data_IF_884183286014
#
_entry.id   IF_884183286014
#
_cell.length_a   1.000
_cell.length_b   1.000
_cell.length_c   1.000
_cell.angle_alpha   90.00
_cell.angle_beta   90.00
_cell.angle_gamma   90.00
#
_symmetry.space_group_name_H-M   'P 1'
#
loop_
_entity.id
_entity.type
_entity.pdbx_description
1 polymer ?
#
# COMPACT_ATOMS: atom_id res chain seq x y z
N UNK A 1 -17.20 21.57 27.24
CA UNK A 1 -16.64 22.65 25.83
C UNK A 1 -15.54 21.76 24.95
N UNK A 2 -14.67 20.77 25.82
CA UNK A 2 -13.54 20.35 25.51
C UNK A 2 -14.06 18.82 25.08
N UNK A 3 -14.89 18.07 25.18
CA UNK A 3 -15.18 16.93 24.67
C UNK A 3 -15.74 16.85 23.04
N UNK A 4 -16.75 18.01 22.75
CA UNK A 4 -16.73 17.98 21.26
C UNK A 4 -15.58 18.37 20.29
N UNK A 5 -14.76 19.25 20.87
CA UNK A 5 -13.61 19.33 19.99
C UNK A 5 -12.62 17.92 20.09
N UNK A 6 -12.38 17.35 20.67
CA UNK A 6 -11.70 15.94 20.70
C UNK A 6 -12.87 15.23 19.82
N UNK A 7 -14.38 15.37 19.91
CA UNK A 7 -14.37 13.99 18.52
C UNK A 7 -14.31 14.44 17.13
N UNK A 8 -14.61 16.15 17.23
CA UNK A 8 -14.19 16.35 15.52
C UNK A 8 -13.03 15.87 15.59
N UNK A 9 -11.71 16.29 15.82
CA UNK A 9 -10.42 16.07 15.83
C UNK A 9 -10.91 14.48 15.28
N UNK A 10 -11.12 13.87 16.33
CA UNK A 10 -11.06 12.39 15.30
C UNK A 10 -11.61 12.03 14.16
N UNK A 11 -12.59 12.68 13.94
CA UNK A 11 -13.11 12.65 12.60
C UNK A 11 -12.48 13.19 11.53
N UNK A 12 -11.66 13.97 11.85
CA UNK A 12 -10.81 14.34 10.48
C UNK A 12 -9.68 14.06 10.35
N UNK A 13 -8.95 13.32 11.99
CA UNK A 13 -7.85 12.63 11.57
C UNK A 13 -7.50 10.92 11.13
N UNK A 14 -9.19 10.71 11.09
CA UNK A 14 -9.66 9.50 10.48
C UNK A 14 -10.03 9.60 8.86
N UNK A 15 -10.45 10.94 8.60
CA UNK A 15 -10.48 11.05 7.01
C UNK A 15 -8.76 10.97 6.59
N UNK A 16 -8.12 11.78 6.97
CA UNK A 16 -6.52 12.35 6.89
C UNK A 16 -5.70 10.88 6.82
N UNK A 17 -6.01 9.99 7.74
CA UNK A 17 -5.54 8.55 7.75
C UNK A 17 -5.74 7.71 6.47
N UNK A 18 -7.14 8.15 6.45
CA UNK A 18 -7.56 6.88 4.75
C UNK A 18 -7.50 7.58 3.56
N UNK A 19 -7.09 8.70 3.45
CA UNK A 19 -6.62 9.65 2.14
C UNK A 19 -5.23 9.16 2.24
N UNK A 20 -4.24 9.31 3.33
CA UNK A 20 -2.60 8.91 2.88
C UNK A 20 -2.62 7.69 3.14
N UNK A 21 -3.21 6.48 3.35
CA UNK A 21 -3.80 4.93 3.10
C UNK A 21 -3.83 5.13 1.53
N UNK A 22 -4.93 5.42 1.19
CA UNK A 22 -5.11 5.33 -0.32
C UNK A 22 -4.28 6.15 -1.21
N UNK A 23 -3.42 6.57 -0.83
CA UNK A 23 -2.63 6.77 -1.57
C UNK A 23 -1.27 5.97 -1.45
N UNK A 24 -0.98 5.39 -0.17
CA UNK A 24 -0.08 4.59 -0.23
C UNK A 24 -0.27 2.94 -0.86
N UNK A 25 -1.20 3.08 -1.12
CA UNK A 25 -1.96 2.12 -1.57
C UNK A 25 -1.72 1.91 -3.09
N UNK A 26 -2.33 3.01 -3.78
CA UNK A 26 -2.09 3.91 -5.12
C UNK A 26 -0.15 3.46 -5.86
N UNK A 27 0.62 4.52 -4.71
CA UNK A 27 1.95 4.66 -4.65
C UNK A 27 2.59 4.32 -3.22
N UNK A 28 3.05 2.80 -3.63
CA UNK A 28 3.55 2.49 -2.48
C UNK A 28 4.75 3.12 -1.96
N UNK A 29 4.61 3.53 -0.93
CA UNK A 29 6.17 4.12 -0.05
C UNK A 29 6.20 3.28 1.11
N UNK A 30 5.33 2.98 2.08
CA UNK A 30 5.93 2.00 3.16
C UNK A 30 4.80 1.21 3.01
N UNK A 31 6.04 -0.08 3.62
CA UNK A 31 5.17 -1.54 3.47
C UNK A 31 5.58 -1.88 4.96
N UNK A 32 4.70 -2.81 5.68
CA UNK A 32 5.78 -3.60 6.86
C UNK A 32 6.64 -4.86 6.12
N UNK A 33 7.46 -5.46 6.48
CA UNK A 33 7.92 -6.45 6.14
C UNK A 33 7.34 -7.95 6.44
N UNK A 34 6.15 -8.20 7.26
CA UNK A 34 5.53 -9.03 7.88
C UNK A 34 4.43 -8.87 6.57
N UNK A 35 3.92 -9.87 5.66
CA UNK A 35 2.83 -9.68 4.82
C UNK A 35 1.59 -9.90 5.58
N UNK A 36 1.56 -10.82 6.98
CA UNK A 36 0.45 -10.42 8.09
C UNK A 36 0.37 -8.79 8.69
N UNK A 37 1.38 -8.15 8.93
CA UNK A 37 0.78 -6.78 9.21
C UNK A 37 0.61 -6.16 8.20
N UNK A 38 0.90 -6.22 6.82
CA UNK A 38 0.26 -5.35 5.87
C UNK A 38 -1.03 -5.56 5.77
N UNK A 39 -1.51 -6.56 5.67
CA UNK A 39 -2.78 -7.36 5.49
C UNK A 39 -3.79 -6.69 6.90
N UNK A 40 -3.04 -6.98 8.05
CA UNK A 40 -3.85 -6.55 9.34
C UNK A 40 -4.21 -4.77 8.68
N UNK A 41 -3.08 -3.91 8.46
CA UNK A 41 -3.34 -2.49 8.15
C UNK A 41 -4.00 -2.59 7.22
N UNK A 42 -4.21 -2.90 5.88
CA UNK A 42 -5.09 -2.90 5.01
C UNK A 42 -6.22 -2.90 5.20
N UNK A 43 -7.03 -3.83 6.29
CA UNK A 43 -8.33 -4.22 6.99
C UNK A 43 -8.93 -3.16 7.32
N UNK A 44 -7.58 -2.41 8.34
CA UNK A 44 -7.64 -1.18 9.34
C UNK A 44 -8.18 0.00 8.81
N UNK A 45 -7.93 -0.12 7.49
CA UNK A 45 -7.98 0.89 6.53
C UNK A 45 -9.15 1.07 6.04
N UNK A 46 -9.72 -0.34 5.35
CA UNK A 46 -10.86 -0.37 4.91
C UNK A 46 -12.13 -0.54 5.66
N UNK A 47 -11.65 -0.32 7.35
CA UNK A 47 -13.05 0.19 7.93
C UNK A 47 -13.17 0.64 8.69
N UNK A 48 -12.02 2.03 8.51
CA UNK A 48 -12.18 3.59 8.51
C UNK A 48 -13.35 4.41 7.91
N UNK A 49 -13.66 3.73 6.60
CA UNK A 49 -15.26 4.68 6.30
C UNK A 49 -16.12 4.13 6.89
N UNK A 50 -16.36 2.96 7.14
CA UNK A 50 -17.65 2.33 8.22
C UNK A 50 -17.46 3.09 9.63
N UNK A 51 -16.01 3.25 10.16
CA UNK A 51 -16.14 3.73 11.89
C UNK A 51 -16.87 5.33 11.27
N UNK A 52 -16.52 5.75 10.38
CA UNK A 52 -16.64 7.54 9.97
C UNK A 52 -18.05 7.32 9.48
N UNK A 53 -18.82 6.77 8.73
CA UNK A 53 -20.18 6.42 8.83
C UNK A 53 -21.01 6.50 10.02
N UNK A 54 -20.39 5.35 11.08
CA UNK A 54 -20.85 5.33 12.03
C UNK A 54 -20.93 6.64 13.09
N UNK A 55 -19.45 7.06 13.11
CA UNK A 55 -19.61 8.70 13.69
C UNK A 55 -20.45 9.47 13.69
N UNK A 56 -20.83 9.57 11.91
CA UNK A 56 -21.67 10.73 11.57
C UNK A 56 -23.37 10.65 11.72
N UNK A 57 -23.78 9.37 12.22
CA UNK A 57 -24.95 9.48 12.74
C UNK A 57 -25.22 9.82 13.78
N UNK A 58 -23.99 10.47 14.71
CA UNK A 58 -24.29 11.24 15.65
C UNK A 58 -23.93 12.61 15.73
N UNK A 59 -24.34 13.06 14.55
CA UNK A 59 -24.19 14.11 14.16
C UNK A 59 -25.61 14.92 14.23
N UNK A 60 -25.69 16.30 14.84
CA UNK A 60 -26.86 17.00 15.51
C UNK A 60 -27.82 17.24 14.15
N UNK A 61 -27.13 18.00 12.99
CA UNK A 61 -28.16 17.85 12.01
C UNK A 61 -28.58 16.74 11.08
N UNK A 62 -29.74 16.63 10.48
CA UNK A 62 -30.22 15.38 9.64
C UNK A 62 -29.53 15.41 8.64
N UNK A 63 -29.45 16.90 7.86
CA UNK A 63 -28.53 17.15 6.97
C UNK A 63 -27.14 16.81 7.08
N UNK A 64 -26.38 17.12 7.89
CA UNK A 64 -25.02 16.49 8.17
C UNK A 64 -25.25 14.82 8.14
N UNK A 65 -26.26 14.06 9.20
CA UNK A 65 -26.58 12.81 8.35
C UNK A 65 -26.38 12.33 7.37
N UNK A 66 -27.30 13.02 6.30
CA UNK A 66 -27.75 12.63 5.43
C UNK A 66 -25.87 12.91 4.25
N UNK A 67 -25.60 13.52 4.31
CA UNK A 67 -24.38 13.77 3.57
C UNK A 67 -23.02 13.21 3.76
N UNK A 68 -23.41 12.49 5.15
CA UNK A 68 -22.29 11.89 5.71
C UNK A 68 -22.63 10.51 4.88
N UNK A 69 -23.22 9.98 5.07
CA UNK A 69 -23.85 9.06 4.83
C UNK A 69 -23.42 8.55 2.87
N UNK A 70 -24.38 9.69 2.38
CA UNK A 70 -23.84 9.42 0.97
C UNK A 70 -21.99 9.70 0.48
N UNK A 71 -21.69 10.58 1.54
CA UNK A 71 -20.11 10.73 1.21
C UNK A 71 -19.41 8.88 1.54
N UNK A 72 -19.47 8.26 2.44
CA UNK A 72 -19.43 6.77 2.96
C UNK A 72 -19.73 5.71 2.40
N UNK A 73 -20.93 5.82 1.73
CA UNK A 73 -21.99 4.09 1.47
C UNK A 73 -20.75 4.11 0.17
N UNK A 74 -20.17 4.71 -0.64
CA UNK A 74 -19.51 4.09 -1.32
C UNK A 74 -18.39 3.35 -0.87
N UNK A 75 -17.53 4.21 -0.44
CA UNK A 75 -16.61 3.28 0.44
C UNK A 75 -16.65 2.34 1.10
N UNK A 76 -17.20 2.33 1.52
CA UNK A 76 -18.24 1.01 2.88
C UNK A 76 -18.40 -0.27 1.38
N UNK A 77 -19.15 0.09 0.75
CA UNK A 77 -19.21 -0.99 -0.28
C UNK A 77 -18.03 -1.50 -0.96
N UNK A 78 -16.86 -0.52 -1.73
CA UNK A 78 -15.52 -1.09 -2.01
C UNK A 78 -14.97 -1.89 -0.45
N UNK A 79 -14.94 -1.21 0.39
CA UNK A 79 -13.97 -1.80 1.20
C UNK A 79 -14.53 -3.28 1.50
N UNK A 80 -15.84 -3.32 1.77
CA UNK A 80 -16.07 -5.14 1.60
C UNK A 80 -16.01 -5.76 0.05
N UNK A 81 -16.00 -5.25 -0.61
CA UNK A 81 -15.86 -6.22 -2.12
C UNK A 81 -14.32 -5.93 -2.45
N UNK A 82 -13.64 -5.00 -1.95
CA UNK A 82 -11.99 -5.45 -2.14
C UNK A 82 -11.44 -6.23 -0.78
N UNK A 83 -12.35 -6.66 0.55
CA UNK A 83 -11.63 -7.20 1.08
C UNK A 83 -10.93 -8.79 1.20
N UNK A 84 -11.23 -9.20 0.41
CA UNK A 84 -11.21 -10.57 -0.02
C UNK A 84 -9.67 -10.79 -1.12
N UNK A 85 -10.15 -10.05 -1.65
CA UNK A 85 -9.04 -9.72 -3.08
C UNK A 85 -7.83 -9.44 -2.12
N UNK A 86 -7.91 -8.71 -1.30
CA UNK A 86 -6.28 -7.80 0.00
C UNK A 86 -6.44 -8.43 0.57
N UNK A 87 -6.87 -9.53 1.34
CA UNK A 87 -6.69 -10.99 2.24
C UNK A 87 -6.40 -12.52 1.53
N UNK A 88 -6.55 -12.87 0.34
CA UNK A 88 -6.41 -13.49 -0.08
C UNK A 88 -4.77 -13.74 -0.33
N UNK A 89 -4.10 -15.13 -0.55
CA UNK A 89 -2.74 -15.46 -0.77
C UNK A 89 -2.19 -15.30 -1.93
N UNK A 90 -3.01 -14.28 -2.49
CA UNK A 90 -3.16 -13.94 -3.95
C UNK A 90 -2.05 -12.37 -3.91
N UNK A 91 -0.99 -12.34 -3.69
CA UNK A 91 0.09 -11.19 -3.26
C UNK A 91 1.26 -11.65 -3.72
N UNK A 92 2.18 -10.54 -4.00
CA UNK A 92 3.23 -10.15 -3.84
C UNK A 92 3.91 -11.25 -3.36
N UNK A 93 4.87 -12.68 -4.54
CA UNK A 93 5.38 -13.31 -4.02
C UNK A 93 6.76 -13.07 -4.17
N UNK A 94 7.50 -13.17 -3.64
CA UNK A 94 9.01 -12.68 -3.56
C UNK A 94 9.98 -13.80 -4.45
N UNK A 95 10.40 -13.47 -5.93
CA UNK A 95 11.16 -14.23 -6.30
C UNK A 95 13.05 -14.58 -6.60
N UNK A 96 12.85 -12.66 -6.54
CA UNK A 96 14.44 -12.76 -6.78
C UNK A 96 14.79 -11.56 -5.99
N UNK A 97 15.89 -11.84 -5.06
CA UNK A 97 16.38 -10.74 -3.89
C UNK A 97 17.86 -10.35 -4.77
N UNK A 98 18.26 -8.91 -4.72
CA UNK A 98 19.71 -8.37 -5.09
C UNK A 98 20.14 -7.52 -4.24
N UNK A 99 20.71 -7.67 -3.11
CA UNK A 99 21.62 -6.74 -2.06
C UNK A 99 22.75 -5.91 -2.83
N UNK A 100 21.82 -4.53 -2.64
CA UNK A 100 23.17 -3.40 -2.45
C UNK A 100 23.11 -2.97 -1.20
N UNK A 101 23.79 -1.91 -1.14
CA UNK A 101 25.14 -1.19 0.06
C UNK A 101 24.14 -0.96 0.62
N UNK A 102 23.03 0.08 0.94
CA UNK A 102 21.89 0.58 1.42
C UNK A 102 20.20 0.01 0.88
N UNK A 103 19.96 -0.84 -0.14
CA UNK A 103 19.03 -1.13 -0.10
C UNK A 103 18.79 -2.77 -1.10
N UNK A 104 17.56 -3.11 -1.01
CA UNK A 104 17.59 -4.33 -1.79
C UNK A 104 16.91 -4.32 -3.07
N UNK A 105 16.95 -4.56 -3.83
CA UNK A 105 16.44 -4.65 -5.05
C UNK A 105 15.25 -6.38 -5.09
N UNK A 106 13.90 -5.96 -4.86
CA UNK A 106 13.34 -7.31 -4.85
C UNK A 106 12.37 -7.38 -5.95
N UNK A 107 12.34 -8.44 -6.77
CA UNK A 107 11.56 -8.85 -7.68
C UNK A 107 10.33 -9.76 -7.23
N UNK A 108 9.52 -9.10 -7.56
CA UNK A 108 8.06 -9.92 -6.92
C UNK A 108 7.01 -10.67 -8.25
N UNK A 109 6.87 -11.70 -8.03
CA UNK A 109 5.83 -12.44 -8.99
C UNK A 109 4.45 -11.77 -8.23
N UNK A 110 3.09 -11.07 -9.43
CA UNK A 110 1.86 -10.75 -8.87
C UNK A 110 0.78 -11.55 -9.07
N UNK A 111 0.01 -11.96 -8.89
CA UNK A 111 -1.16 -12.77 -8.86
C UNK A 111 -2.24 -12.34 -9.21
N UNK A 112 -2.65 -11.90 -10.27
CA UNK A 112 -3.85 -11.63 -10.87
C UNK A 112 -5.45 -11.95 -10.16
N UNK A 113 -5.09 -13.39 -9.90
CA UNK A 113 -5.95 -13.79 -9.70
C UNK A 113 -6.46 -15.31 -10.88
N UNK A 114 -7.44 -16.10 -10.84
CA UNK A 114 -8.05 -17.00 -11.53
C UNK A 114 -8.28 -16.85 -13.12
N UNK A 115 -8.14 -15.34 -13.53
CA UNK A 115 -8.37 -14.80 -14.80
C UNK A 115 -7.70 -13.70 -14.86
N UNK A 116 -6.62 -13.74 -14.18
CA UNK A 116 -5.41 -12.38 -15.05
C UNK A 116 -3.82 -13.30 -14.82
N UNK A 117 -3.35 -12.97 -15.91
CA UNK A 117 -1.82 -13.92 -15.63
C UNK A 117 -0.99 -13.50 -14.68
N UNK A 118 0.03 -13.68 -14.47
CA UNK A 118 0.97 -13.25 -13.29
C UNK A 118 1.67 -11.96 -13.97
N UNK A 119 2.07 -11.27 -13.18
CA UNK A 119 3.31 -10.45 -13.87
C UNK A 119 4.50 -10.18 -12.78
N UNK A 120 5.57 -9.93 -13.05
CA UNK A 120 6.51 -8.98 -12.31
C UNK A 120 6.29 -7.35 -11.71
N UNK A 121 6.83 -7.53 -10.89
CA UNK A 121 7.08 -6.16 -10.13
C UNK A 121 8.26 -5.95 -9.58
N UNK A 122 9.49 -5.19 -9.94
CA UNK A 122 10.74 -5.06 -9.24
C UNK A 122 10.63 -3.55 -8.67
N UNK A 123 11.31 -3.49 -7.36
CA UNK A 123 10.81 -2.55 -6.36
C UNK A 123 12.37 -2.54 -5.34
N UNK A 124 12.42 -1.15 -5.30
CA UNK A 124 13.76 -0.92 -4.18
C UNK A 124 13.26 -0.92 -3.00
N UNK A 125 14.12 -1.47 -1.82
CA UNK A 125 13.44 -1.60 -0.62
C UNK A 125 14.34 -1.21 0.36
N UNK A 126 14.11 -0.28 1.45
CA UNK A 126 14.98 0.17 2.24
C UNK A 126 14.35 -0.46 3.57
N UNK A 127 14.99 -0.96 4.56
CA UNK A 127 14.26 -0.63 6.14
C UNK A 127 14.64 0.64 6.80
N UNK A 128 13.60 1.42 7.03
CA UNK A 128 13.65 2.75 7.97
C UNK A 128 13.86 2.68 9.58
N UNK A 129 12.80 1.30 9.78
CA UNK A 129 13.29 0.95 11.21
C UNK A 129 12.80 -0.69 11.49
N UNK A 130 13.45 -1.88 11.74
CA UNK A 130 12.91 -2.73 12.19
C UNK A 130 11.23 -2.90 11.96
N UNK A 131 11.04 -3.76 10.55
CA UNK A 131 9.69 -4.22 10.42
C UNK A 131 8.80 -3.09 9.22
N UNK A 132 9.54 -1.96 9.46
CA UNK A 132 8.93 -1.16 8.11
C UNK A 132 9.77 -0.97 7.24
N UNK A 133 9.72 -0.36 6.13
CA UNK A 133 10.82 -0.61 4.73
C UNK A 133 9.82 0.46 3.74
N UNK A 134 10.53 1.32 3.32
CA UNK A 134 10.37 2.47 2.60
C UNK A 134 10.90 1.73 1.38
N UNK A 135 9.47 1.58 0.28
CA UNK A 135 9.73 0.84 -1.03
C UNK A 135 9.50 1.87 -2.04
N UNK A 136 10.22 1.42 -3.49
CA UNK A 136 10.02 2.52 -4.68
C UNK A 136 9.71 1.72 -5.76
N UNK A 137 8.70 1.53 -6.50
CA UNK A 137 8.70 0.65 -7.59
C UNK A 137 9.81 1.23 -8.86
N UNK A 138 10.48 0.22 -9.16
CA UNK A 138 11.67 0.63 -10.44
C UNK A 138 11.31 0.18 -11.37
N UNK A 139 10.04 -1.33 -11.50
CA UNK A 139 10.29 -1.86 -13.13
C UNK A 139 9.06 -2.68 -12.47
N UNK A 140 7.99 -2.83 -13.73
CA UNK A 140 6.89 -3.56 -13.64
C UNK A 140 6.61 -4.21 -15.18
N UNK A 141 5.97 -5.43 -15.30
CA UNK A 141 5.66 -6.23 -16.64
C UNK A 141 4.41 -6.90 -16.38
N UNK A 142 3.41 -6.90 -17.01
CA UNK A 142 2.29 -8.22 -17.02
C UNK A 142 2.75 -9.15 -17.80
N UNK A 143 1.95 -10.28 -17.70
CA UNK A 143 2.09 -11.30 -18.73
C UNK A 143 3.18 -12.24 -18.49
N UNK A 144 4.25 -11.66 -17.04
CA UNK A 144 5.47 -12.46 -16.74
C UNK A 144 5.83 -13.53 -16.06
N UNK A 145 6.37 -14.46 -15.85
CA UNK A 145 6.50 -15.03 -14.64
C UNK A 145 7.88 -15.18 -13.97
N UNK A 146 9.35 -14.43 -14.83
CA UNK A 146 10.08 -13.80 -14.29
C UNK A 146 10.72 -12.99 -14.45
N UNK A 147 11.99 -12.49 -14.13
CA UNK A 147 12.70 -11.34 -14.72
C UNK A 147 14.22 -11.60 -14.10
N UNK A 148 15.60 -10.87 -15.09
CA UNK A 148 16.24 -11.34 -15.32
C UNK A 148 17.28 -9.88 -14.53
N UNK A 149 17.79 -9.87 -13.53
CA UNK A 149 18.72 -9.04 -12.80
C UNK A 149 20.04 -9.29 -12.32
N UNK A 150 20.89 -8.38 -12.40
CA UNK A 150 22.06 -8.74 -12.44
C UNK A 150 23.08 -7.69 -11.55
N UNK A 151 23.51 -7.76 -10.76
CA UNK A 151 24.34 -6.48 -9.81
C UNK A 151 25.86 -6.27 -10.70
N UNK A 152 25.82 -5.18 -11.11
CA UNK A 152 27.12 -4.04 -12.06
C UNK A 152 27.54 -3.60 -11.11
N UNK A 153 27.26 -2.93 -9.94
CA UNK A 153 27.96 -2.16 -9.33
C UNK A 153 27.48 -2.09 -7.59
N UNK A 154 27.59 -1.21 -6.73
CA UNK A 154 26.96 -1.13 -5.36
C UNK A 154 25.66 -0.26 -5.24
N UNK A 155 25.37 0.83 -6.62
CA UNK A 155 24.06 1.61 -6.68
C UNK A 155 23.27 1.05 -7.64
N UNK A 156 24.02 -0.12 -8.81
CA UNK A 156 23.80 -0.31 -9.90
C UNK A 156 23.51 -1.81 -10.47
N UNK A 157 22.40 -1.94 -11.47
CA UNK A 157 21.99 -3.17 -11.45
C UNK A 157 21.50 -3.22 -12.85
N UNK A 158 21.34 -4.58 -13.95
CA UNK A 158 20.52 -4.44 -14.75
C UNK A 158 19.77 -4.93 -14.63
N UNK A 159 18.45 -4.71 -15.37
CA UNK A 159 16.79 -5.60 -15.47
C UNK A 159 16.43 -5.93 -16.85
N UNK A 160 16.67 -6.88 -17.28
CA UNK A 160 16.49 -7.36 -18.95
C UNK A 160 17.38 -6.98 -19.53
N UNK A 161 18.55 -6.76 -19.56
CA UNK A 161 19.76 -6.27 -19.80
C UNK A 161 19.96 -4.53 -20.31
N UNK A 162 18.83 -4.06 -19.31
CA UNK A 162 18.99 -2.65 -19.36
C UNK A 162 19.46 -2.17 -18.00
N UNK A 163 20.64 -1.47 -17.93
CA UNK A 163 21.68 -0.97 -16.87
C UNK A 163 20.04 -0.04 -15.97
N UNK A 164 19.96 0.04 -14.76
CA UNK A 164 19.34 0.60 -13.71
C UNK A 164 20.54 1.58 -12.79
N UNK A 165 20.00 2.72 -12.10
CA UNK A 165 21.02 3.26 -11.47
C UNK A 165 19.76 3.49 -10.37
N UNK A 166 20.10 3.04 -9.17
CA UNK A 166 18.99 3.68 -7.70
C UNK A 166 19.89 4.67 -6.59
N UNK A 167 18.87 5.16 -6.48
CA UNK A 167 19.11 6.44 -5.29
C UNK A 167 19.51 5.60 -4.02
N UNK A 168 20.49 6.04 -2.82
CA UNK A 168 20.91 5.09 -1.93
C UNK A 168 20.04 5.58 -0.92
N UNK A 169 18.70 6.44 -1.00
CA UNK A 169 17.70 6.45 0.02
C UNK A 169 16.04 6.39 -0.71
N UNK A 170 15.87 5.31 -1.85
CA UNK A 170 14.94 5.36 -2.39
C UNK A 170 14.61 6.69 -3.06
N UNK A 171 14.19 7.64 -2.56
CA UNK A 171 13.43 8.97 -2.97
C UNK A 171 14.66 10.05 -2.97
N UNK A 172 15.32 9.66 -2.12
CA UNK A 172 16.68 11.23 -1.82
C UNK A 172 17.82 10.48 -2.44
N UNK A 173 18.80 11.16 -2.13
CA UNK A 173 20.05 11.34 -2.68
C UNK A 173 21.02 10.71 -1.53
#
# INVERSE_FOLDING_TARGET
>A
MKISLYKGFQYILLIALYIIAIFNFLYPVIRFDSRLLNSVFTIFVLLIPTVLMIKGFFFRSLVAKILNTLIWVIPCILGILLMPIMIAPIGFEQIKNLSLDNSDIVAYRTNGGATTSFGILVMQEKNIIPGIKLVKRIYGQDHKENVNMIKTGENSFEIEGNPEIVKRNVYFE
#
